data_IF_527061699728
#
_entry.id   IF_527061699728
#
_cell.length_a   1.000
_cell.length_b   1.000
_cell.length_c   1.000
_cell.angle_alpha   90.00
_cell.angle_beta   90.00
_cell.angle_gamma   90.00
#
_symmetry.space_group_name_H-M   'P 1'
#
loop_
_entity.id
_entity.type
_entity.pdbx_description
1 polymer ?
#
# COMPACT_ATOMS: atom_id res chain seq x y z
N UNK A 1 19.69 41.65 6.05
CA UNK A 1 19.71 40.58 6.88
C UNK A 1 18.82 39.53 6.28
N UNK A 2 19.65 38.47 5.68
CA UNK A 2 18.63 37.58 4.89
C UNK A 2 18.30 36.29 5.71
N UNK A 3 18.73 36.85 7.32
CA UNK A 3 18.94 35.43 8.53
C UNK A 3 18.22 34.29 7.94
N UNK A 4 16.99 34.64 7.47
CA UNK A 4 16.13 33.50 7.40
C UNK A 4 16.04 32.62 6.30
N UNK A 5 16.85 33.00 5.38
CA UNK A 5 17.73 31.84 4.06
C UNK A 5 18.88 31.25 4.53
N UNK A 6 19.38 31.71 5.24
CA UNK A 6 20.68 31.01 5.65
C UNK A 6 20.40 30.12 6.67
N UNK A 7 19.40 30.32 7.81
CA UNK A 7 18.99 29.42 8.57
C UNK A 7 17.40 28.32 7.67
N UNK A 8 17.24 28.27 6.79
CA UNK A 8 16.36 27.69 5.95
C UNK A 8 17.46 26.52 4.82
N UNK A 9 18.56 27.48 4.76
CA UNK A 9 19.99 26.73 4.18
C UNK A 9 20.84 25.60 5.07
N UNK A 10 20.93 26.05 6.12
CA UNK A 10 21.44 24.92 7.09
C UNK A 10 20.56 24.20 7.83
N UNK A 11 19.25 24.15 7.79
CA UNK A 11 18.22 23.53 7.75
C UNK A 11 18.21 22.13 6.73
N UNK A 12 18.18 22.99 5.35
CA UNK A 12 18.04 21.53 4.19
C UNK A 12 19.06 20.64 4.28
N UNK A 13 20.28 21.56 4.87
CA UNK A 13 21.71 20.93 4.87
C UNK A 13 22.03 20.10 6.01
N UNK A 14 21.31 20.12 7.46
CA UNK A 14 20.89 19.11 8.08
C UNK A 14 20.14 17.71 7.41
N UNK A 15 18.81 18.45 6.83
CA UNK A 15 18.45 17.05 6.92
C UNK A 15 19.21 16.37 5.30
N UNK A 16 19.88 16.68 4.63
CA UNK A 16 20.50 16.06 3.58
C UNK A 16 21.52 14.97 4.35
N UNK A 17 22.37 15.75 5.59
CA UNK A 17 23.28 14.62 6.34
C UNK A 17 22.21 13.66 6.96
N UNK A 18 21.41 13.94 7.39
CA UNK A 18 20.12 12.68 7.65
C UNK A 18 19.48 11.71 7.64
N UNK A 19 19.41 12.06 5.92
CA UNK A 19 18.85 11.47 5.31
C UNK A 19 20.00 10.04 4.36
N UNK A 20 21.59 10.67 4.69
CA UNK A 20 22.78 9.39 4.39
C UNK A 20 22.57 9.08 5.40
N UNK A 21 22.30 9.60 7.01
CA UNK A 21 22.25 8.30 8.35
C UNK A 21 21.28 7.50 8.60
N UNK A 22 20.13 7.54 6.93
CA UNK A 22 19.01 6.60 7.10
C UNK A 22 18.08 7.26 7.84
N UNK A 23 17.83 8.41 8.90
CA UNK A 23 17.18 9.12 10.01
C UNK A 23 16.27 10.02 9.20
N UNK A 24 15.01 9.05 8.58
CA UNK A 24 13.85 9.98 7.33
C UNK A 24 13.33 10.58 8.69
N UNK A 25 13.05 10.20 9.54
CA UNK A 25 11.83 10.96 10.17
C UNK A 25 12.81 12.43 10.95
N UNK A 26 13.64 12.10 11.11
CA UNK A 26 14.70 13.36 11.33
C UNK A 26 14.54 14.12 10.21
N UNK A 27 15.34 13.90 9.43
CA UNK A 27 15.44 14.24 8.08
C UNK A 27 14.12 15.11 7.69
N UNK A 28 12.66 14.89 7.77
CA UNK A 28 11.98 15.49 7.41
C UNK A 28 11.24 16.79 8.09
N UNK A 29 11.77 16.94 9.28
CA UNK A 29 11.04 17.77 10.68
C UNK A 29 12.04 18.86 10.00
N UNK A 30 13.45 18.37 9.48
CA UNK A 30 14.42 19.68 9.05
C UNK A 30 13.85 20.17 7.75
N UNK A 31 13.45 19.33 6.85
CA UNK A 31 13.34 19.67 5.86
C UNK A 31 11.97 20.74 5.54
N UNK A 32 11.13 19.85 6.83
CA UNK A 32 9.46 21.00 6.78
C UNK A 32 9.59 22.12 7.46
N UNK A 33 11.16 22.47 8.54
CA UNK A 33 11.61 23.51 9.19
C UNK A 33 12.17 24.71 7.85
N UNK A 34 12.70 24.24 7.23
CA UNK A 34 13.47 24.79 5.86
C UNK A 34 12.27 25.41 5.01
N UNK A 35 11.21 24.44 5.27
CA UNK A 35 10.06 25.16 3.77
C UNK A 35 8.89 26.18 4.94
N UNK A 36 9.32 26.40 5.79
CA UNK A 36 8.40 27.66 6.61
C UNK A 36 9.71 28.34 6.59
N UNK A 37 10.73 28.33 7.03
CA UNK A 37 11.20 29.13 7.17
C UNK A 37 11.70 30.03 5.82
N UNK A 38 11.71 29.39 4.52
CA UNK A 38 11.74 29.94 3.44
C UNK A 38 11.21 29.21 2.54
N UNK A 39 9.83 29.49 1.64
CA UNK A 39 8.85 28.46 0.54
C UNK A 39 9.47 28.70 -0.30
N UNK A 40 10.17 29.37 -0.75
CA UNK A 40 11.00 29.85 -1.64
C UNK A 40 12.42 28.91 -2.18
N UNK A 41 12.63 28.62 -1.23
CA UNK A 41 14.07 27.66 -1.39
C UNK A 41 14.04 26.81 -2.09
N UNK A 42 15.36 26.83 -3.05
CA UNK A 42 15.19 25.97 -4.06
C UNK A 42 15.78 24.29 -3.89
N UNK A 43 14.58 23.14 -4.58
CA UNK A 43 15.14 21.94 -3.84
C UNK A 43 14.20 21.85 -2.57
N UNK A 44 13.27 22.68 -1.80
CA UNK A 44 12.93 21.83 -0.91
C UNK A 44 11.29 20.84 -1.16
N UNK A 45 10.94 21.42 -2.38
CA UNK A 45 9.63 20.46 -2.66
C UNK A 45 10.19 18.58 -2.58
N UNK A 46 11.45 18.82 -3.80
CA UNK A 46 12.13 17.76 -4.06
C UNK A 46 12.48 17.22 -3.13
N UNK A 47 13.38 17.55 -1.73
CA UNK A 47 14.03 16.97 -0.40
C UNK A 47 12.57 16.57 0.37
N UNK A 48 11.60 17.36 0.48
CA UNK A 48 10.09 16.36 0.82
C UNK A 48 10.03 15.48 0.50
N UNK A 49 9.91 15.40 -1.31
CA UNK A 49 9.25 14.60 -1.80
C UNK A 49 10.12 12.80 -1.82
N UNK A 50 11.37 13.50 -1.96
CA UNK A 50 12.61 11.96 -1.93
C UNK A 50 12.63 11.67 -0.42
N UNK A 51 12.06 12.24 0.88
CA UNK A 51 11.86 11.86 2.12
C UNK A 51 10.56 11.11 2.57
N UNK A 52 9.79 11.61 2.11
CA UNK A 52 8.17 10.52 1.67
C UNK A 52 8.43 9.08 1.27
N UNK A 53 8.99 9.44 -0.22
CA UNK A 53 9.22 8.33 -0.86
C UNK A 53 10.12 7.45 -0.33
N UNK A 54 11.58 7.92 0.59
CA UNK A 54 12.04 6.94 1.35
C UNK A 54 10.88 6.33 2.64
N UNK A 55 10.29 7.48 3.29
CA UNK A 55 10.02 7.26 4.82
C UNK A 55 8.70 6.30 4.42
N UNK A 56 8.41 6.02 2.99
CA UNK A 56 7.08 5.24 2.40
C UNK A 56 7.47 3.61 2.20
N UNK A 57 8.77 3.62 1.73
CA UNK A 57 9.66 2.22 1.36
C UNK A 57 10.24 2.10 2.38
N UNK A 58 10.60 2.60 3.48
CA UNK A 58 10.49 1.84 4.48
C UNK A 58 9.70 1.23 5.30
N UNK A 59 8.32 1.60 5.42
CA UNK A 59 7.17 1.36 6.01
C UNK A 59 6.63 0.20 4.95
N UNK A 60 6.89 -0.76 6.11
CA UNK A 60 6.38 -2.46 5.19
C UNK A 60 5.25 -2.24 5.89
N UNK A 61 3.95 -2.65 5.39
CA UNK A 61 2.73 -2.94 5.66
C UNK A 61 2.89 -4.77 5.67
N UNK A 62 2.83 -5.18 6.48
CA UNK A 62 2.71 -6.88 6.56
C UNK A 62 3.62 -7.76 6.13
N UNK A 63 5.11 -6.80 5.69
CA UNK A 63 6.35 -7.46 5.45
C UNK A 63 6.84 -7.13 3.71
N UNK A 64 5.51 -6.28 3.36
CA UNK A 64 5.61 -5.64 1.80
C UNK A 64 5.54 -4.25 1.86
N UNK A 65 6.24 -3.99 1.20
CA UNK A 65 6.56 -2.26 0.43
C UNK A 65 5.52 -1.66 0.12
N UNK A 66 5.02 -0.59 0.91
CA UNK A 66 4.00 -0.31 0.29
C UNK A 66 3.87 0.68 -1.03
N UNK A 67 3.64 0.31 -2.47
CA UNK A 67 4.06 0.56 -3.31
C UNK A 67 2.72 2.10 -3.60
N UNK A 68 1.80 1.72 -3.03
CA UNK A 68 0.80 3.06 -3.17
C UNK A 68 1.54 3.92 -2.12
N UNK A 69 1.64 4.07 -1.47
CA UNK A 69 1.86 4.96 -0.36
C UNK A 69 3.83 6.03 -0.94
N UNK A 70 4.52 5.07 -1.87
CA UNK A 70 5.54 5.32 -2.36
C UNK A 70 5.07 6.38 -3.36
N UNK A 71 3.85 6.19 -4.37
CA UNK A 71 3.36 6.89 -4.92
C UNK A 71 2.79 8.16 -4.38
N UNK A 72 2.53 7.78 -3.07
CA UNK A 72 1.69 9.08 -2.22
C UNK A 72 0.11 8.89 -2.85
N UNK A 73 -0.30 7.74 -3.07
CA UNK A 73 -1.63 7.70 -3.71
C UNK A 73 -2.61 6.99 -2.44
N UNK A 74 -3.70 6.52 -2.68
CA UNK A 74 -4.20 5.22 -1.60
C UNK A 74 -4.83 4.41 -2.56
N UNK A 75 -5.04 2.74 -1.88
CA UNK A 75 -4.97 1.71 -2.52
C UNK A 75 -6.62 1.77 -3.25
N UNK A 76 -7.31 2.15 -2.65
CA UNK A 76 -8.99 2.64 -3.51
C UNK A 76 -8.77 3.60 -4.33
N UNK A 77 -7.30 4.33 -4.96
CA UNK A 77 -7.39 4.88 -6.16
C UNK A 77 -7.36 4.55 -7.54
N UNK A 78 -8.32 5.36 -8.57
CA UNK A 78 -8.23 4.74 -10.08
C UNK A 78 -6.65 5.10 -10.74
N UNK A 79 -6.62 3.87 -11.70
CA UNK A 79 -5.17 3.90 -12.32
C UNK A 79 -5.01 5.21 -13.41
N UNK A 80 -5.99 5.64 -13.31
CA UNK A 80 -5.90 7.19 -14.03
C UNK A 80 -5.11 8.07 -13.11
N UNK A 81 -5.57 8.52 -11.49
CA UNK A 81 -5.08 8.77 -10.74
C UNK A 81 -3.54 8.60 -9.99
N UNK A 82 -3.34 7.00 -10.29
CA UNK A 82 -1.80 6.92 -10.26
C UNK A 82 -1.12 7.17 -11.43
N UNK A 83 -1.31 6.92 -12.68
CA UNK A 83 -0.76 7.92 -13.36
C UNK A 83 -0.14 9.48 -13.34
N UNK A 84 -1.43 10.11 -12.91
CA UNK A 84 -1.51 11.24 -12.93
C UNK A 84 -0.24 11.89 -11.77
N UNK A 85 -0.06 11.06 -10.68
CA UNK A 85 0.34 11.10 -9.68
C UNK A 85 2.00 10.68 -10.12
N UNK A 86 1.95 9.65 -10.74
CA UNK A 86 3.58 9.40 -11.06
C UNK A 86 4.24 10.49 -11.76
N UNK A 87 3.73 10.61 -13.12
CA UNK A 87 3.97 11.88 -13.69
C UNK A 87 4.31 12.98 -13.30
N UNK A 88 3.70 13.60 -11.99
CA UNK A 88 4.11 14.65 -11.20
C UNK A 88 5.19 14.66 -10.44
N UNK A 89 5.67 13.34 -9.53
CA UNK A 89 6.37 12.87 -8.91
C UNK A 89 7.83 12.94 -9.84
N UNK A 90 7.55 12.49 -11.43
CA UNK A 90 9.01 12.00 -12.33
C UNK A 90 9.65 13.57 -12.01
N UNK A 91 8.34 14.37 -12.99
CA UNK A 91 9.25 15.69 -13.26
C UNK A 91 9.54 16.59 -11.73
N UNK A 92 9.08 15.80 -10.64
CA UNK A 92 9.53 16.57 -9.40
C UNK A 92 10.70 15.96 -9.09
N UNK A 93 11.46 14.73 -8.98
CA UNK A 93 12.20 13.87 -9.02
C UNK A 93 13.37 13.96 -10.17
N UNK A 94 12.91 14.62 -11.31
CA UNK A 94 13.90 14.33 -12.61
C UNK A 94 15.57 14.82 -12.31
N UNK A 95 16.66 13.91 -12.19
CA UNK A 95 17.61 14.03 -11.87
C UNK A 95 18.28 15.28 -12.45
N UNK A 96 17.80 15.30 -13.67
CA UNK A 96 18.58 16.63 -14.41
C UNK A 96 18.09 18.23 -13.57
N UNK A 97 17.07 17.88 -13.00
CA UNK A 97 16.71 19.52 -12.55
C UNK A 97 16.93 19.18 -10.73
N UNK A 98 17.04 18.49 -10.35
CA UNK A 98 17.33 17.79 -8.66
C UNK A 98 18.23 17.47 -8.34
N UNK A 99 19.30 18.38 -7.73
CA UNK A 99 20.12 17.79 -7.25
C UNK A 99 20.40 17.61 -5.81
N UNK A 100 19.42 17.16 -5.49
CA UNK A 100 20.12 16.70 -3.62
C UNK A 100 20.08 15.35 -3.65
N UNK A 101 20.67 15.22 -2.32
CA UNK A 101 21.39 13.71 -2.13
C UNK A 101 19.75 12.89 -1.82
N UNK A 102 19.87 11.72 -2.33
CA UNK A 102 19.00 10.03 -2.11
C UNK A 102 18.04 10.20 -3.44
N UNK A 103 18.22 11.83 -4.32
CA UNK A 103 17.18 11.93 -5.13
C UNK A 103 17.00 9.98 -5.70
N UNK A 104 18.71 9.85 -6.84
CA UNK A 104 18.27 8.65 -7.47
C UNK A 104 18.14 7.31 -7.18
N UNK A 105 17.71 7.26 -5.96
CA UNK A 105 16.88 6.00 -4.54
C UNK A 105 15.32 6.08 -4.50
N UNK A 106 15.26 7.34 -4.93
CA UNK A 106 13.62 7.41 -4.28
C UNK A 106 13.33 7.95 -5.77
N UNK A 107 13.65 8.05 -6.72
CA UNK A 107 13.30 7.86 -8.12
C UNK A 107 13.22 6.35 -8.58
N UNK A 108 14.57 5.65 -8.45
CA UNK A 108 14.64 4.23 -8.38
C UNK A 108 13.01 3.32 -8.05
N UNK A 109 12.84 3.26 -6.38
CA UNK A 109 11.52 3.52 -5.67
C UNK A 109 10.20 3.40 -6.48
N UNK A 110 10.23 5.16 -7.15
CA UNK A 110 9.39 5.41 -7.50
C UNK A 110 9.21 4.27 -9.13
N UNK A 111 10.45 4.30 -9.75
CA UNK A 111 10.15 3.51 -10.80
C UNK A 111 9.83 2.21 -10.66
N UNK A 112 9.85 1.15 -9.57
CA UNK A 112 9.30 0.15 -9.06
C UNK A 112 7.97 -0.25 -8.67
N UNK A 113 7.71 0.80 -7.90
CA UNK A 113 6.45 1.41 -7.04
C UNK A 113 5.71 0.97 -9.10
N UNK A 114 5.89 2.51 -10.33
CA UNK A 114 5.58 2.14 -11.28
C UNK A 114 4.96 0.68 -11.99
N UNK A 115 6.15 0.33 -12.06
CA UNK A 115 6.15 -1.37 -12.77
C UNK A 115 5.29 -2.29 -12.03
N UNK A 116 4.97 -1.97 -11.03
CA UNK A 116 4.02 -2.75 -10.34
C UNK A 116 2.80 -2.51 -10.86
N UNK A 117 2.30 -1.58 -10.05
CA UNK A 117 1.56 -0.30 -10.25
C UNK A 117 0.62 -0.33 -11.97
N UNK A 118 1.38 -0.44 -12.44
CA UNK A 118 1.12 -0.10 -14.46
C UNK A 118 0.37 -1.11 -14.86
N UNK A 119 0.58 -2.14 -14.69
CA UNK A 119 0.27 -3.84 -15.06
C UNK A 119 -0.89 -4.61 -14.20
N UNK A 120 -1.84 -4.29 -14.41
CA UNK A 120 -3.13 -4.87 -13.93
C UNK A 120 -3.16 -6.07 -13.21
N UNK A 121 -2.19 -7.28 -13.78
CA UNK A 121 -2.00 -7.91 -13.41
C UNK A 121 -1.05 -8.46 -12.33
N UNK A 122 -0.56 -7.36 -12.44
CA UNK A 122 0.42 -7.34 -11.23
C UNK A 122 0.43 -6.76 -9.73
N UNK A 123 -0.60 -5.44 -10.23
CA UNK A 123 -1.80 -4.64 -9.30
C UNK A 123 -2.22 -5.76 -8.38
N UNK A 124 -3.20 -6.59 -9.16
CA UNK A 124 -4.09 -7.71 -8.40
C UNK A 124 -3.37 -8.67 -8.04
N UNK A 125 -2.01 -9.26 -8.02
CA UNK A 125 -1.10 -10.31 -7.32
C UNK A 125 -0.96 -9.66 -5.88
N UNK A 126 -0.20 -8.05 -5.85
CA UNK A 126 -0.07 -7.40 -5.18
C UNK A 126 -1.27 -7.48 -4.15
N UNK A 127 -2.47 -7.14 -4.60
CA UNK A 127 -3.37 -6.77 -3.64
C UNK A 127 -4.22 -7.71 -3.04
N UNK A 128 -3.92 -9.12 -3.54
CA UNK A 128 -4.21 -10.46 -3.41
C UNK A 128 -3.58 -10.79 -2.32
N UNK A 129 -1.91 -10.52 -2.48
CA UNK A 129 -0.67 -10.75 -1.35
C UNK A 129 -1.08 -10.17 -0.46
N UNK A 130 -1.22 -8.62 -0.40
CA UNK A 130 -1.86 -7.95 0.61
C UNK A 130 -2.83 -8.50 1.63
N UNK A 131 -4.43 -8.10 0.73
CA UNK A 131 -5.09 -8.82 2.10
C UNK A 131 -5.35 -10.28 1.85
N UNK A 132 -5.11 -11.21 1.62
CA UNK A 132 -4.88 -12.84 1.51
C UNK A 132 -4.68 -12.80 3.66
N UNK A 133 -3.95 -11.88 3.72
CA UNK A 133 -3.36 -11.60 5.42
C UNK A 133 -4.44 -11.25 6.49
N UNK A 134 -5.08 -10.60 5.65
CA UNK A 134 -6.17 -9.81 6.73
C UNK A 134 -7.25 -10.89 6.60
N UNK A 135 -7.77 -11.68 5.58
CA UNK A 135 -8.69 -13.00 5.43
C UNK A 135 -7.86 -14.31 6.96
N UNK A 136 -7.14 -13.72 7.10
CA UNK A 136 -6.97 -15.51 8.35
C UNK A 136 -7.07 -15.10 9.50
N UNK A 137 -7.34 -13.96 9.75
CA UNK A 137 -8.19 -13.50 11.04
C UNK A 137 -9.33 -14.16 11.39
N UNK A 138 -10.44 -13.87 10.19
CA UNK A 138 -11.61 -14.42 10.31
C UNK A 138 -12.09 -15.56 9.76
N UNK A 139 -11.53 -16.69 9.45
CA UNK A 139 -12.37 -18.50 8.98
C UNK A 139 -12.22 -18.89 10.38
N UNK A 140 -13.80 -19.16 11.03
CA UNK A 140 -13.69 -20.27 12.68
C UNK A 140 -13.61 -21.23 11.11
N UNK A 141 -12.57 -22.16 10.64
CA UNK A 141 -12.16 -22.95 10.18
C UNK A 141 -13.65 -24.43 10.96
N UNK A 142 -14.41 -24.42 10.12
CA UNK A 142 -15.64 -25.82 10.47
C UNK A 142 -14.30 -27.03 10.55
N UNK A 143 -14.12 -27.12 11.77
CA UNK A 143 -13.58 -28.86 11.91
C UNK A 143 -14.27 -29.76 12.39
N UNK A 144 -14.59 -30.22 11.73
CA UNK A 144 -15.83 -31.92 11.94
C UNK A 144 -15.27 -32.97 12.37
N UNK A 145 -15.80 -33.31 13.89
CA UNK A 145 -16.05 -34.87 14.16
C UNK A 145 -15.23 -35.09 15.48
N UNK A 146 -15.46 -36.35 16.03
CA UNK A 146 -16.80 -36.92 16.17
C UNK A 146 -17.22 -37.57 17.51
N UNK A 147 -18.82 -37.82 17.92
CA UNK A 147 -19.24 -38.42 19.21
C UNK A 147 -19.94 -39.23 19.07
N UNK A 148 -19.72 -40.44 19.16
CA UNK A 148 -20.44 -41.56 19.34
C UNK A 148 -20.78 -41.76 20.70
N UNK A 149 -21.97 -42.64 20.64
CA UNK A 149 -23.13 -43.42 21.51
C UNK A 149 -24.11 -42.84 22.04
N UNK A 150 -25.48 -42.65 21.74
CA UNK A 150 -26.81 -43.78 22.64
C UNK A 150 -27.65 -42.71 23.51
N UNK A 151 -28.90 -42.19 22.97
CA UNK A 151 -29.84 -43.13 23.98
C UNK A 151 -31.40 -43.06 23.15
N UNK A 152 -32.21 -43.99 22.93
CA UNK A 152 -33.30 -44.33 23.08
C UNK A 152 -34.40 -42.89 22.29
N UNK A 153 -35.40 -43.71 21.73
CA UNK A 153 -36.61 -43.46 22.07
C UNK A 153 -37.92 -42.24 21.81
N UNK A 154 -38.55 -42.20 20.45
CA UNK A 154 -39.91 -41.73 20.36
C UNK A 154 -40.42 -41.87 19.12
N UNK A 155 -41.52 -42.78 18.78
CA UNK A 155 -42.28 -42.94 17.44
C UNK A 155 -42.88 -41.32 17.31
N UNK A 156 -43.64 -41.22 16.18
CA UNK A 156 -44.94 -41.36 15.73
C UNK A 156 -45.28 -40.83 14.30
N UNK A 157 -45.09 -41.25 13.32
CA UNK A 157 -45.94 -41.39 11.81
C UNK A 157 -46.18 -41.98 11.32
N UNK A 158 -48.03 -41.65 11.49
CA UNK A 158 -48.99 -42.45 11.23
C UNK A 158 -49.21 -41.51 10.08
N UNK A 159 -49.32 -41.47 8.75
CA UNK A 159 -50.51 -41.12 7.92
C UNK A 159 -49.85 -41.93 6.05
N UNK A 160 -49.88 -43.43 5.85
CA UNK A 160 -51.37 -44.03 5.14
C UNK A 160 -51.79 -43.22 3.94
N UNK A 161 -50.54 -43.33 2.99
CA UNK A 161 -50.92 -44.13 2.03
C UNK A 161 -51.98 -43.84 0.92
N UNK A 162 -51.60 -43.29 -0.58
CA UNK A 162 -52.52 -44.04 -1.70
C UNK A 162 -51.33 -44.13 -2.68
N UNK A 163 -51.57 -45.42 -3.19
CA UNK A 163 -51.49 -46.18 -4.69
C UNK A 163 -50.49 -45.52 -5.54
N UNK A 164 -49.37 -46.38 -6.60
CA UNK A 164 -49.96 -47.98 -6.59
C UNK A 164 -50.29 -47.40 -8.09
N UNK A 165 -49.60 -47.71 -9.14
CA UNK A 165 -50.11 -48.00 -10.67
C UNK A 165 -49.09 -47.45 -12.23
N UNK A 166 -48.51 -48.34 -12.46
CA UNK A 166 -47.41 -48.07 -13.68
C UNK A 166 -47.83 -47.95 -15.24
N UNK A 167 -46.92 -47.92 -16.01
CA UNK A 167 -46.77 -48.95 -17.41
C UNK A 167 -47.65 -47.66 -18.87
N UNK A 168 -46.40 -48.27 -20.18
CA UNK A 168 -46.67 -47.64 -21.35
C UNK A 168 -46.53 -46.66 -22.12
N UNK A 169 -45.93 -45.72 -22.85
CA UNK A 169 -45.48 -46.28 -24.35
C UNK A 169 -46.82 -46.25 -25.37
N UNK A 170 -46.60 -45.49 -25.82
CA UNK A 170 -46.71 -45.50 -27.57
C UNK A 170 -48.13 -45.60 -28.01
N UNK A 171 -48.32 -44.41 -29.14
CA UNK A 171 -48.37 -44.37 -30.60
C UNK A 171 -48.27 -42.84 -31.05
#
# INVERSE_FOLDING_TARGET
MDCNRDEALRAKKIAEDKLVKKDFTVARKFALKARNLFPGLEGINQLLTTLDVYISGENKINGEVDWYGVLGVNSSCDDQTIRKQYRKLVLLLHPDKNKIVGADGAFKLLSEAWSLLSVTAKRFAYNQRRGSREIQQKVPMQAGGPSAASFANGYHNVAKLILSGPFVIGA
#
